data_IF_611914789371
#
_entry.id   IF_611914789371
#
_cell.length_a   1.000
_cell.length_b   1.000
_cell.length_c   1.000
_cell.angle_alpha   90.00
_cell.angle_beta   90.00
_cell.angle_gamma   90.00
#
_symmetry.space_group_name_H-M   'P 1'
#
loop_
_entity.id
_entity.type
_entity.pdbx_description
1 polymer ?
#
# COMPACT_ATOMS: atom_id res chain seq x y z
N UNK A 1 -7.86 18.62 45.01
CA UNK A 1 -7.76 17.68 45.16
C UNK A 1 -8.44 17.01 43.26
N UNK A 2 -9.31 18.29 42.97
CA UNK A 2 -10.24 17.72 41.42
C UNK A 2 -8.61 18.22 40.64
N UNK A 3 -7.46 19.13 40.62
CA UNK A 3 -6.74 18.97 39.90
C UNK A 3 -5.56 17.69 39.39
N UNK A 4 -5.40 17.58 41.09
CA UNK A 4 -4.46 16.45 40.86
C UNK A 4 -5.66 14.85 40.23
N UNK A 5 -6.56 14.75 40.20
CA UNK A 5 -7.45 13.97 39.51
C UNK A 5 -7.20 14.27 38.10
N UNK A 6 -7.47 15.11 37.56
CA UNK A 6 -7.19 15.37 36.46
C UNK A 6 -5.67 15.39 35.71
N UNK A 7 -4.41 15.62 36.44
CA UNK A 7 -3.14 15.43 36.14
C UNK A 7 -3.04 13.90 36.07
N UNK A 8 -4.05 12.91 36.50
CA UNK A 8 -3.20 11.55 36.31
C UNK A 8 -4.18 11.09 35.53
N UNK A 9 -5.37 11.37 35.57
CA UNK A 9 -5.81 10.97 34.04
C UNK A 9 -5.33 11.13 33.01
N UNK A 10 -4.68 12.02 32.69
CA UNK A 10 -3.93 12.98 31.45
C UNK A 10 -2.53 11.88 31.37
N UNK A 11 -1.88 11.52 32.68
CA UNK A 11 -0.75 10.84 32.66
C UNK A 11 -1.23 9.39 32.75
N UNK A 12 -2.10 8.73 32.97
CA UNK A 12 -2.88 7.54 32.92
C UNK A 12 -2.67 7.72 31.15
N UNK A 13 -3.48 8.32 30.10
CA UNK A 13 -4.00 7.85 28.63
C UNK A 13 -2.49 8.31 28.10
N UNK A 14 -1.50 8.19 28.28
CA UNK A 14 -0.13 9.20 27.35
C UNK A 14 0.63 7.51 27.84
N UNK A 15 0.32 6.87 29.15
CA UNK A 15 0.89 5.37 28.62
C UNK A 15 0.15 4.31 28.20
N UNK A 16 -0.71 4.46 27.57
CA UNK A 16 -1.45 3.64 26.30
C UNK A 16 -0.83 4.39 25.15
N UNK A 17 0.66 4.39 24.83
CA UNK A 17 1.34 4.37 23.57
C UNK A 17 0.91 3.04 22.97
N UNK A 18 0.31 3.16 22.08
CA UNK A 18 -0.01 1.91 20.86
C UNK A 18 1.61 1.04 20.80
N UNK A 19 0.78 0.04 21.14
CA UNK A 19 2.25 -1.22 20.59
C UNK A 19 2.08 -1.38 18.73
N UNK A 20 2.90 -0.37 18.37
CA UNK A 20 2.77 -0.75 16.58
C UNK A 20 3.30 -1.68 16.75
N UNK A 21 2.85 -2.91 16.45
CA UNK A 21 3.60 -4.52 16.50
C UNK A 21 4.49 -3.61 14.97
N UNK A 22 5.86 -3.56 15.67
CA UNK A 22 6.66 -3.43 14.48
C UNK A 22 7.29 -4.54 13.53
N UNK A 23 6.43 -4.64 12.44
CA UNK A 23 6.49 -6.27 11.88
C UNK A 23 8.20 -5.71 11.52
N UNK A 24 9.05 -6.68 12.06
CA UNK A 24 10.80 -6.97 11.45
C UNK A 24 10.33 -7.15 9.99
N UNK A 25 10.69 -6.34 9.13
CA UNK A 25 10.77 -6.40 8.00
C UNK A 25 12.61 -6.64 7.95
N UNK A 26 12.64 -6.95 6.91
CA UNK A 26 14.55 -7.76 6.50
C UNK A 26 14.93 -6.32 6.07
N UNK A 27 16.03 -5.43 6.74
CA UNK A 27 16.73 -4.62 6.77
C UNK A 27 17.96 -4.22 5.40
N UNK A 28 16.79 -4.71 4.45
CA UNK A 28 16.97 -4.25 2.54
C UNK A 28 18.39 -3.49 2.70
N UNK A 29 18.25 -2.15 3.33
CA UNK A 29 19.62 -1.10 3.40
C UNK A 29 21.06 -1.70 3.36
N UNK A 30 20.88 -2.62 3.95
CA UNK A 30 22.41 -3.33 4.42
C UNK A 30 23.11 -4.08 2.72
N UNK A 31 22.46 -4.37 1.86
CA UNK A 31 22.43 -4.53 0.82
C UNK A 31 22.41 -4.05 -0.52
N UNK A 32 22.01 -2.20 -0.02
CA UNK A 32 22.35 -1.66 -0.67
C UNK A 32 21.01 -0.83 -1.94
N UNK A 33 19.93 -1.49 -1.00
CA UNK A 33 18.65 -0.91 -1.65
C UNK A 33 18.07 -0.12 -0.68
N UNK A 34 17.47 0.96 -1.27
CA UNK A 34 16.98 2.12 -0.66
C UNK A 34 15.46 2.03 -0.93
N UNK A 35 14.60 2.72 0.06
CA UNK A 35 13.30 2.95 0.30
C UNK A 35 13.22 4.29 -0.03
N UNK A 36 11.90 4.35 -1.27
CA UNK A 36 11.91 5.58 -2.14
C UNK A 36 9.95 5.86 -2.10
N UNK A 37 10.12 7.42 -2.01
CA UNK A 37 8.59 7.83 -2.00
C UNK A 37 8.45 7.88 -3.48
N UNK A 38 7.18 7.64 -3.78
CA UNK A 38 6.52 7.63 -5.12
C UNK A 38 5.28 8.60 -5.35
N UNK A 39 5.19 9.49 -5.80
CA UNK A 39 3.97 10.00 -5.92
C UNK A 39 2.70 9.09 -6.89
N UNK A 40 2.01 8.83 -6.04
CA UNK A 40 0.70 7.95 -6.70
C UNK A 40 -0.39 8.66 -6.83
N UNK A 41 -1.66 8.21 -7.58
CA UNK A 41 -2.68 8.60 -7.19
C UNK A 41 -4.12 7.43 -7.67
N UNK A 42 -4.74 7.75 -5.93
CA UNK A 42 -5.58 6.31 -5.60
C UNK A 42 -6.73 6.91 -5.76
N UNK A 43 -7.54 5.85 -6.14
CA UNK A 43 -8.86 5.60 -6.07
C UNK A 43 -9.88 4.48 -5.90
N UNK A 44 -10.79 4.26 -5.89
CA UNK A 44 -11.55 2.88 -5.95
C UNK A 44 -11.30 2.27 -6.88
N UNK A 45 -10.82 0.48 -6.92
CA UNK A 45 -10.55 0.12 -7.78
C UNK A 45 -11.35 0.00 -8.95
N UNK A 46 -12.86 0.18 -8.54
CA UNK A 46 -13.76 0.42 -10.38
C UNK A 46 -13.61 1.57 -10.69
N UNK A 47 -13.42 2.97 -9.92
CA UNK A 47 -13.74 3.79 -10.49
C UNK A 47 -12.26 4.02 -11.57
N UNK A 48 -10.72 3.86 -10.79
CA UNK A 48 -9.82 3.75 -11.55
C UNK A 48 -9.98 2.87 -13.00
N UNK A 49 -10.53 1.42 -12.44
CA UNK A 49 -10.35 0.84 -13.91
C UNK A 49 -11.70 1.53 -15.21
N UNK A 50 -12.34 1.83 -14.55
CA UNK A 50 -13.83 2.56 -15.57
C UNK A 50 -12.96 4.05 -16.29
N UNK A 51 -12.03 4.42 -15.24
CA UNK A 51 -11.15 5.77 -15.96
C UNK A 51 -10.47 4.85 -17.21
N UNK A 52 -9.75 4.02 -16.48
CA UNK A 52 -8.71 3.75 -17.71
C UNK A 52 -9.23 3.07 -18.87
N UNK A 53 -10.41 2.00 -18.70
CA UNK A 53 -11.26 1.85 -19.96
C UNK A 53 -11.57 2.82 -20.64
N UNK A 54 -12.46 4.17 -20.01
CA UNK A 54 -12.44 5.55 -21.09
C UNK A 54 -11.64 6.39 -21.60
N UNK A 55 -10.32 5.73 -21.36
CA UNK A 55 -9.71 6.26 -21.91
C UNK A 55 -8.61 5.91 -22.86
N UNK A 56 -9.29 4.18 -22.80
CA UNK A 56 -8.85 3.56 -24.38
C UNK A 56 -7.89 2.52 -23.86
N UNK A 57 -7.77 2.25 -22.22
CA UNK A 57 -6.68 1.29 -22.39
C UNK A 57 -7.18 -0.04 -21.10
N UNK A 58 -6.23 -1.36 -21.67
CA UNK A 58 -6.81 -2.40 -21.35
C UNK A 58 -5.83 -2.95 -20.54
N UNK A 59 -6.34 -3.62 -19.61
CA UNK A 59 -5.58 -4.84 -18.77
C UNK A 59 -4.73 -5.77 -19.27
N UNK A 60 -2.88 -6.04 -19.22
CA UNK A 60 -2.57 -7.00 -20.18
C UNK A 60 -1.84 -7.81 -19.51
N UNK A 61 -1.48 -7.09 -18.18
CA UNK A 61 0.00 -7.39 -17.34
C UNK A 61 -0.46 -7.54 -16.25
N UNK A 62 -0.33 -9.12 -15.45
CA UNK A 62 -0.39 -8.58 -13.65
C UNK A 62 0.46 -9.23 -13.04
N UNK A 63 1.26 -8.42 -12.07
CA UNK A 63 1.97 -8.73 -11.31
C UNK A 63 1.84 -9.16 -10.02
N UNK A 64 2.16 -10.50 -9.29
CA UNK A 64 1.31 -10.56 -7.47
C UNK A 64 2.60 -10.10 -6.72
N UNK A 65 3.03 -9.45 -5.96
CA UNK A 65 3.99 -9.53 -4.70
C UNK A 65 3.56 -10.42 -3.74
N UNK A 66 4.76 -11.50 -3.82
CA UNK A 66 4.38 -12.28 -2.09
C UNK A 66 5.18 -11.77 -1.15
N UNK A 67 4.85 -12.33 -0.13
CA UNK A 67 5.51 -11.85 1.51
C UNK A 67 6.99 -12.49 1.45
N UNK A 68 8.01 -11.52 1.61
CA UNK A 68 9.46 -11.61 1.86
C UNK A 68 10.03 -12.17 0.40
N UNK A 69 9.26 -12.03 -0.16
CA UNK A 69 9.83 -12.16 -2.46
C UNK A 69 9.70 -13.94 -2.10
N UNK A 70 9.38 -14.53 -1.31
CA UNK A 70 8.85 -15.73 -1.18
C UNK A 70 8.13 -16.06 -2.56
N UNK A 71 8.50 -17.11 -3.83
CA UNK A 71 7.10 -17.88 -4.58
C UNK A 71 5.84 -18.53 -3.82
N UNK A 72 6.28 -18.79 -2.50
CA UNK A 72 5.10 -19.71 -2.21
C UNK A 72 4.34 -18.85 -0.90
N UNK A 73 4.97 -17.26 -0.53
CA UNK A 73 4.61 -16.44 0.52
C UNK A 73 3.16 -16.08 0.33
N UNK A 74 2.40 -15.37 1.49
CA UNK A 74 1.30 -14.89 1.04
C UNK A 74 1.32 -13.61 0.11
N UNK A 75 0.04 -13.99 -1.05
CA UNK A 75 -0.40 -12.23 -1.30
C UNK A 75 -0.04 -11.34 -0.51
N UNK A 76 0.91 -10.11 -1.42
CA UNK A 76 0.76 -8.59 -0.20
C UNK A 76 0.37 -7.53 -1.16
N UNK A 77 0.75 -8.01 -2.31
CA UNK A 77 0.09 -6.69 -3.46
C UNK A 77 -0.09 -7.16 -4.68
N UNK A 78 -0.84 -6.62 -5.48
CA UNK A 78 -0.73 -7.36 -6.86
C UNK A 78 -1.08 -5.71 -7.74
N UNK A 79 0.02 -5.54 -8.89
CA UNK A 79 0.33 -5.04 -9.93
C UNK A 79 -0.14 -4.71 -11.07
N UNK A 80 -1.43 -4.42 -11.58
CA UNK A 80 -2.15 -4.68 -12.77
C UNK A 80 -1.53 -3.52 -13.53
N UNK A 81 -0.84 -3.67 -14.64
CA UNK A 81 -0.40 -2.79 -16.23
C UNK A 81 -1.57 -2.62 -17.18
N UNK A 82 -1.74 -1.76 -17.79
CA UNK A 82 -2.91 -1.46 -18.56
C UNK A 82 -1.72 -0.87 -19.89
N UNK A 83 -2.51 -0.83 -21.03
CA UNK A 83 -1.87 -0.26 -22.15
C UNK A 83 -2.65 -0.08 -23.01
N UNK A 84 -2.35 1.04 -24.10
CA UNK A 84 -3.66 1.44 -25.19
C UNK A 84 -3.25 0.45 -25.99
N UNK A 85 -3.76 0.48 -27.23
CA UNK A 85 -4.32 -0.43 -28.37
C UNK A 85 -2.88 -0.64 -29.17
N UNK A 86 -2.10 0.57 -28.51
CA UNK A 86 -0.63 0.26 -29.51
C UNK A 86 0.29 -0.01 -28.88
N UNK A 87 0.16 -0.24 -27.50
CA UNK A 87 1.47 -0.48 -26.67
C UNK A 87 2.19 0.67 -26.44
N UNK A 88 1.76 1.73 -26.46
CA UNK A 88 3.49 2.62 -26.63
C UNK A 88 2.87 3.87 -25.19
N UNK A 89 1.67 3.68 -24.50
CA UNK A 89 1.30 4.16 -23.31
C UNK A 89 0.99 3.06 -22.35
N UNK A 90 1.61 2.68 -20.84
CA UNK A 90 0.75 2.03 -19.75
C UNK A 90 0.57 3.64 -18.77
N UNK A 91 -0.21 2.46 -17.63
CA UNK A 91 -0.64 2.60 -16.38
C UNK A 91 -0.41 1.40 -15.25
N UNK A 92 0.49 1.70 -14.28
CA UNK A 92 0.28 0.71 -13.43
C UNK A 92 -0.74 1.18 -12.18
N UNK A 93 -1.43 0.42 -11.60
CA UNK A 93 -2.35 0.39 -10.60
C UNK A 93 -1.80 -0.81 -9.68
N UNK A 94 -1.25 -0.65 -8.64
CA UNK A 94 -1.07 -1.69 -6.97
C UNK A 94 -2.47 -1.28 -6.37
N UNK A 95 -2.79 -2.83 -6.05
CA UNK A 95 -3.74 -3.02 -4.87
C UNK A 95 -3.41 -4.23 -4.01
N UNK A 96 -4.22 -3.77 -2.80
CA UNK A 96 -3.82 -4.93 -1.57
C UNK A 96 -4.81 -5.96 -1.47
N UNK A 97 -4.37 -7.14 -1.12
CA UNK A 97 -5.78 -7.96 -0.80
C UNK A 97 -6.32 -7.05 0.16
N UNK A 98 -7.87 -7.67 0.06
CA UNK A 98 -8.79 -6.81 1.02
C UNK A 98 -9.31 -5.07 0.68
N UNK A 99 -8.56 -4.44 0.24
CA UNK A 99 -8.28 -3.38 -0.03
C UNK A 99 -9.20 -2.91 -1.21
N UNK A 100 -10.26 -1.67 -0.93
CA UNK A 100 -11.50 -1.73 -2.14
C UNK A 100 -10.53 -0.48 -2.83
N UNK A 101 -8.97 -0.07 -2.36
CA UNK A 101 -8.43 0.95 -3.05
C UNK A 101 -7.43 0.75 -4.26
N UNK A 102 -7.46 1.25 -5.13
CA UNK A 102 -6.06 0.90 -5.97
C UNK A 102 -5.17 2.99 -6.36
N UNK A 103 -3.85 1.99 -5.73
CA UNK A 103 -2.98 2.54 -5.93
C UNK A 103 -2.24 2.47 -7.72
#
# INVERSE_FOLDING_TARGET
MRTFLLSFVIVFFMLFNVQAEEQKYEDWSLEGFEWQQIPVVCSTKDHAKDKLKRMGFTAQEYSLGRQDGDPNGAPVYMITTFYDENRTKKFSMLTLPGSEMGC
#
